data_IF_800936378521
#
_entry.id   IF_800936378521
#
_cell.length_a   1.000
_cell.length_b   1.000
_cell.length_c   1.000
_cell.angle_alpha   90.00
_cell.angle_beta   90.00
_cell.angle_gamma   90.00
#
_symmetry.space_group_name_H-M   'P 1'
#
loop_
_entity.id
_entity.type
_entity.pdbx_description
1 polymer ?
#
# COMPACT_ATOMS: atom_id res chain seq x y z
N UNK A 1 -12.35 -26.00 20.20
CA UNK A 1 -10.34 -25.17 20.79
C UNK A 1 -11.30 -23.80 20.18
N UNK A 2 -10.84 -22.84 20.91
CA UNK A 2 -11.73 -21.48 21.21
C UNK A 2 -10.27 -20.70 20.72
N UNK A 3 -10.44 -19.84 19.47
CA UNK A 3 -9.26 -18.80 19.36
C UNK A 3 -8.96 -17.71 20.29
N UNK A 4 -7.88 -17.43 20.15
CA UNK A 4 -7.10 -16.72 21.37
C UNK A 4 -7.30 -15.46 20.39
N UNK A 5 -8.19 -14.51 20.79
CA UNK A 5 -8.99 -13.20 19.89
C UNK A 5 -7.75 -12.08 20.07
N UNK A 6 -7.13 -11.73 21.08
CA UNK A 6 -6.15 -10.85 21.46
C UNK A 6 -4.36 -10.93 20.84
N UNK A 7 -4.48 -12.50 20.82
CA UNK A 7 -3.37 -12.97 20.25
C UNK A 7 -3.36 -13.08 18.34
N UNK A 8 -4.65 -13.48 18.06
CA UNK A 8 -5.28 -13.17 16.05
C UNK A 8 -5.21 -11.77 16.05
N UNK A 9 -5.57 -10.63 16.63
CA UNK A 9 -5.84 -9.15 16.21
C UNK A 9 -4.29 -8.63 16.30
N UNK A 10 -3.61 -9.02 17.40
CA UNK A 10 -1.59 -9.06 17.13
C UNK A 10 -1.37 -9.00 16.28
N UNK A 11 -1.60 -10.68 15.49
CA UNK A 11 -0.88 -11.37 14.12
C UNK A 11 -1.21 -10.60 13.51
N UNK A 12 -2.20 -9.75 12.73
CA UNK A 12 -3.00 -8.92 12.22
C UNK A 12 -2.39 -7.80 11.73
N UNK A 13 -2.15 -7.41 12.95
CA UNK A 13 -1.24 -5.60 13.13
C UNK A 13 0.38 -6.13 13.09
N UNK A 14 1.13 -7.05 12.92
CA UNK A 14 1.96 -7.38 13.15
C UNK A 14 2.31 -8.04 11.05
N UNK A 15 1.32 -8.84 10.89
CA UNK A 15 1.17 -8.84 9.55
C UNK A 15 1.04 -7.96 8.39
N UNK A 16 0.46 -6.97 8.64
CA UNK A 16 0.24 -5.70 7.78
C UNK A 16 1.66 -4.87 8.00
N UNK A 17 2.24 -4.26 8.81
CA UNK A 17 3.77 -4.29 9.62
C UNK A 17 5.01 -4.67 9.01
N UNK A 18 4.36 -6.14 8.64
CA UNK A 18 5.66 -6.81 8.63
C UNK A 18 5.78 -6.95 6.90
N UNK A 19 4.77 -6.98 6.18
CA UNK A 19 4.16 -6.48 4.40
C UNK A 19 4.72 -5.54 4.05
N UNK A 20 4.51 -4.19 4.41
CA UNK A 20 5.05 -2.81 4.37
C UNK A 20 6.49 -3.11 4.45
N UNK A 21 7.14 -3.40 5.61
CA UNK A 21 8.68 -3.29 5.90
C UNK A 21 9.13 -4.34 4.70
N UNK A 22 8.66 -5.49 4.22
CA UNK A 22 9.45 -6.45 3.26
C UNK A 22 9.38 -5.33 1.62
N UNK A 23 8.08 -4.93 1.68
CA UNK A 23 7.95 -3.92 0.17
C UNK A 23 8.81 -2.49 0.20
N UNK A 24 8.70 -2.15 1.87
CA UNK A 24 10.19 -1.08 1.40
C UNK A 24 11.53 -1.54 1.30
N UNK A 25 11.76 -2.70 1.90
CA UNK A 25 13.34 -3.30 1.57
C UNK A 25 13.34 -3.43 0.38
N UNK A 26 12.27 -4.55 -0.62
CA UNK A 26 12.16 -4.01 -1.59
C UNK A 26 12.61 -3.62 -3.09
N UNK A 27 12.13 -2.21 -2.55
CA UNK A 27 11.96 -1.36 -3.50
C UNK A 27 13.59 -0.71 -2.86
N UNK A 28 14.11 -0.48 -1.58
CA UNK A 28 15.88 -0.42 -1.71
C UNK A 28 16.57 -1.55 -2.14
N UNK A 29 16.55 -2.31 -2.28
CA UNK A 29 17.23 -3.89 -2.79
C UNK A 29 17.01 -3.32 -4.76
N UNK A 30 15.87 -3.03 -4.65
CA UNK A 30 15.75 -3.00 -6.66
C UNK A 30 16.53 -1.31 -6.27
N UNK A 31 17.08 -0.64 -5.72
CA UNK A 31 17.67 0.76 -5.79
C UNK A 31 16.90 1.72 -6.45
N UNK A 32 15.71 1.95 -6.14
CA UNK A 32 14.95 3.27 -6.59
C UNK A 32 15.10 4.19 -6.26
N UNK A 33 15.18 5.44 -6.80
CA UNK A 33 15.79 6.42 -6.85
C UNK A 33 14.88 6.89 -5.51
N UNK A 34 15.97 7.31 -4.18
CA UNK A 34 14.79 8.20 -3.46
C UNK A 34 14.84 7.07 -2.27
N UNK A 35 14.78 5.69 -2.18
CA UNK A 35 14.44 4.82 -1.49
C UNK A 35 15.19 4.21 -0.21
N UNK A 36 16.27 5.05 -0.24
CA UNK A 36 16.95 4.96 1.20
C UNK A 36 16.49 5.87 1.76
N UNK A 37 15.57 6.70 1.86
CA UNK A 37 14.93 7.46 2.66
C UNK A 37 13.62 6.99 3.16
N UNK A 38 13.53 5.56 2.73
CA UNK A 38 12.34 4.58 3.55
C UNK A 38 12.89 4.35 4.77
N UNK A 39 12.43 4.31 5.75
CA UNK A 39 12.58 3.47 7.52
C UNK A 39 12.22 2.20 7.46
N UNK A 40 12.35 1.26 6.76
CA UNK A 40 11.34 -0.18 7.19
C UNK A 40 11.03 -0.24 8.36
N UNK A 41 12.12 -0.09 9.73
CA UNK A 41 11.74 -0.43 11.05
C UNK A 41 10.96 0.95 11.95
N UNK A 42 10.39 2.20 10.97
CA UNK A 42 9.98 3.59 11.44
C UNK A 42 7.98 2.96 11.04
N UNK A 43 7.49 2.75 12.52
CA UNK A 43 6.06 1.94 12.52
C UNK A 43 5.07 3.55 11.60
N UNK A 44 5.51 4.73 11.77
CA UNK A 44 4.62 5.82 10.96
C UNK A 44 5.05 5.33 9.32
N UNK A 45 6.13 5.14 8.88
CA UNK A 45 6.44 4.73 7.53
C UNK A 45 5.75 3.49 7.25
N UNK A 46 5.63 2.26 7.93
CA UNK A 46 4.73 1.04 7.94
C UNK A 46 3.49 0.87 7.75
N UNK A 47 2.83 1.88 8.76
CA UNK A 47 0.97 2.28 9.02
C UNK A 47 1.04 3.55 7.89
N UNK A 48 1.38 3.63 7.22
CA UNK A 48 1.60 4.83 6.14
C UNK A 48 1.16 4.14 4.77
N UNK A 49 2.12 2.69 4.36
CA UNK A 49 1.13 2.65 3.05
C UNK A 49 -0.07 1.61 2.90
N UNK A 50 -0.82 1.78 3.53
CA UNK A 50 -1.84 1.08 3.59
C UNK A 50 -2.78 2.56 2.66
N UNK A 51 -3.30 3.46 3.97
CA UNK A 51 -3.41 4.84 3.38
C UNK A 51 -3.01 5.45 1.96
N UNK A 52 -2.00 5.21 1.90
CA UNK A 52 -1.33 5.29 0.27
C UNK A 52 -1.65 4.82 -0.62
N UNK A 53 -1.59 3.06 -0.79
CA UNK A 53 -2.43 2.32 -1.68
C UNK A 53 -4.10 2.37 -1.97
N UNK A 54 -4.47 3.28 -0.55
CA UNK A 54 -6.06 3.76 -0.63
C UNK A 54 -6.07 5.05 -1.49
N UNK A 55 -5.02 5.97 -1.60
CA UNK A 55 -5.11 7.21 -1.96
C UNK A 55 -4.68 6.82 -4.17
N UNK A 56 -3.72 5.78 -4.38
CA UNK A 56 -3.41 5.23 -5.19
C UNK A 56 -4.80 4.62 -5.79
N UNK A 57 -5.74 3.97 -5.25
CA UNK A 57 -6.56 3.10 -5.79
C UNK A 57 -7.57 4.35 -6.16
N UNK A 58 -7.82 5.31 -5.20
CA UNK A 58 -8.70 5.92 -5.59
C UNK A 58 -8.46 7.21 -6.72
N UNK A 59 -7.14 7.52 -7.47
CA UNK A 59 -6.52 8.11 -8.24
C UNK A 59 -7.09 7.41 -9.33
N UNK A 60 -7.06 5.81 -9.62
CA UNK A 60 -7.65 5.26 -10.59
C UNK A 60 -8.54 4.61 -10.41
N UNK A 61 -9.86 4.94 -9.92
CA UNK A 61 -11.33 4.90 -10.01
C UNK A 61 -11.69 6.13 -10.40
N UNK A 62 -11.17 7.02 -10.19
CA UNK A 62 -11.20 8.45 -10.86
C UNK A 62 -10.73 8.72 -12.26
N UNK A 63 -9.57 7.99 -12.31
CA UNK A 63 -9.36 7.71 -14.09
C UNK A 63 -9.41 6.61 -14.82
N UNK A 64 -9.78 5.90 -14.41
CA UNK A 64 -10.34 4.46 -15.28
C UNK A 64 -11.97 4.43 -14.67
N UNK A 65 -12.39 4.43 -13.85
CA UNK A 65 -13.84 4.54 -13.08
C UNK A 65 -15.21 5.02 -14.55
N UNK A 66 -14.51 6.03 -14.58
CA UNK A 66 -15.26 6.83 -15.56
C UNK A 66 -15.52 6.59 -16.66
N UNK A 67 -14.61 5.35 -17.53
CA UNK A 67 -14.31 4.48 -18.57
C UNK A 67 -14.95 3.30 -18.23
N UNK A 68 -15.30 2.73 -17.27
CA UNK A 68 -15.85 1.75 -17.27
C UNK A 68 -14.67 0.19 -17.24
N UNK A 69 -13.22 1.37 -17.59
CA UNK A 69 -12.13 0.16 -17.31
C UNK A 69 -11.66 -0.34 -16.44
N UNK A 70 -11.71 -1.99 -16.02
CA UNK A 70 -11.29 -2.55 -14.78
C UNK A 70 -10.08 -2.98 -14.99
N UNK A 71 -8.68 -2.76 -14.30
CA UNK A 71 -7.46 -3.50 -14.46
C UNK A 71 -7.94 -4.96 -13.89
N UNK A 72 -7.13 -5.97 -13.84
CA UNK A 72 -6.84 -7.27 -13.23
C UNK A 72 -5.50 -7.42 -13.03
N UNK A 73 -4.93 -8.30 -11.49
CA UNK A 73 -4.08 -8.96 -11.37
C UNK A 73 -4.00 -10.41 -11.73
N UNK A 74 -3.32 -11.09 -12.78
CA UNK A 74 -3.42 -12.07 -13.10
C UNK A 74 -1.40 -12.80 -13.10
N UNK A 75 -1.95 -14.22 -12.98
CA UNK A 75 -0.40 -14.84 -12.76
C UNK A 75 -0.42 -15.75 -13.49
N UNK A 76 0.78 -15.41 -14.58
CA UNK A 76 0.88 -16.19 -15.69
C UNK A 76 2.77 -16.71 -15.39
N UNK A 77 2.57 -17.65 -16.05
CA UNK A 77 3.91 -18.09 -16.36
C UNK A 77 4.56 -17.86 -17.38
N UNK A 78 5.97 -17.42 -16.71
CA UNK A 78 7.22 -16.86 -17.98
C UNK A 78 8.61 -17.39 -17.94
N UNK A 79 9.01 -18.00 -18.96
CA UNK A 79 10.37 -18.66 -18.49
C UNK A 79 10.23 -19.88 -17.28
N UNK A 80 8.95 -20.36 -17.48
CA UNK A 80 8.83 -21.80 -16.04
C UNK A 80 8.88 -20.91 -14.71
N UNK A 81 8.33 -19.55 -14.86
CA UNK A 81 8.21 -18.97 -13.76
C UNK A 81 6.92 -18.10 -13.69
N UNK A 82 6.36 -18.18 -12.20
CA UNK A 82 5.07 -18.20 -12.32
C UNK A 82 5.52 -16.48 -11.85
N UNK A 83 4.60 -15.75 -12.01
CA UNK A 83 5.07 -14.52 -12.01
C UNK A 83 3.37 -13.78 -11.95
N UNK A 84 3.33 -12.14 -11.20
CA UNK A 84 2.46 -11.71 -11.29
C UNK A 84 2.44 -10.62 -12.34
N UNK A 85 1.31 -9.92 -13.14
CA UNK A 85 1.12 -9.00 -14.44
C UNK A 85 -0.75 -8.41 -14.27
N UNK A 86 0.12 -7.42 -14.19
CA UNK A 86 -1.33 -5.76 -14.54
C UNK A 86 -1.76 -6.56 -15.80
N UNK A 87 -2.85 -6.27 -15.94
CA UNK A 87 -4.00 -6.88 -17.31
C UNK A 87 -4.73 -5.27 -17.56
N UNK A 88 -4.95 -4.56 -18.35
CA UNK A 88 -5.63 -3.53 -18.45
C UNK A 88 -6.45 -4.00 -19.72
N UNK A 89 -7.54 -4.18 -19.53
CA UNK A 89 -8.66 -4.63 -21.02
C UNK A 89 -9.04 -2.67 -21.31
N UNK A 90 -8.47 -3.11 -23.12
CA UNK A 90 -8.71 -1.94 -24.03
C UNK A 90 -9.46 -2.20 -25.18
N UNK A 91 -9.76 -1.65 -25.57
CA UNK A 91 -10.85 -1.46 -27.34
C UNK A 91 -10.05 -0.55 -28.05
N UNK A 92 -9.55 -1.87 -28.99
CA UNK A 92 -8.91 -1.10 -30.44
C UNK A 92 -9.59 -1.62 -31.03
N UNK A 93 -9.98 -0.46 -32.31
CA UNK A 93 -10.92 -0.61 -33.32
C UNK A 93 -11.99 -1.12 -33.25
N UNK A 94 -12.68 -1.11 -31.96
CA UNK A 94 -13.93 -2.07 -31.18
C UNK A 94 -14.13 -3.23 -31.16
N UNK A 95 -12.49 -4.00 -30.91
CA UNK A 95 -12.22 -5.04 -30.70
C UNK A 95 -11.37 -5.22 -29.23
N UNK A 96 -11.99 -5.96 -28.06
CA UNK A 96 -11.31 -6.24 -26.72
C UNK A 96 -10.06 -6.51 -27.34
N UNK A 97 -9.20 -5.99 -26.33
CA UNK A 97 -7.73 -6.30 -26.46
C UNK A 97 -7.36 -6.09 -24.67
N UNK A 98 -6.11 -7.05 -24.74
CA UNK A 98 -5.11 -7.12 -23.22
C UNK A 98 -4.03 -6.39 -23.07
N UNK A 99 -3.98 -4.78 -22.54
CA UNK A 99 -3.02 -4.29 -22.24
C UNK A 99 -1.61 -5.06 -21.38
N UNK A 100 -0.67 -5.60 -21.65
CA UNK A 100 -0.11 -6.23 -20.29
C UNK A 100 1.34 -5.65 -20.70
N UNK A 101 1.94 -4.55 -19.60
CA UNK A 101 3.17 -3.61 -19.48
C UNK A 101 3.85 -4.99 -19.00
N UNK A 102 5.25 -4.86 -19.76
CA UNK A 102 6.02 -5.61 -19.33
C UNK A 102 7.95 -4.97 -19.11
N UNK A 103 8.20 -5.00 -17.87
CA UNK A 103 7.54 -5.23 -16.70
C UNK A 103 5.74 -4.72 -16.04
N UNK A 104 5.08 -5.20 -15.02
CA UNK A 104 4.29 -5.37 -15.23
C UNK A 104 3.29 -4.16 -14.56
N UNK A 105 4.53 -3.27 -13.70
CA UNK A 105 4.03 -1.56 -13.60
C UNK A 105 4.99 -0.50 -14.50
N UNK A 106 5.24 -1.39 -15.45
CA UNK A 106 5.91 -0.04 -16.36
C UNK A 106 5.86 0.98 -17.40
N UNK A 107 4.77 1.22 -17.07
CA UNK A 107 3.45 2.62 -17.12
C UNK A 107 3.73 4.04 -16.82
N UNK A 108 3.49 4.80 -17.17
CA UNK A 108 3.43 5.74 -16.94
C UNK A 108 1.75 6.81 -17.05
N UNK A 109 0.99 7.77 -16.36
CA UNK A 109 -0.10 8.17 -16.63
C UNK A 109 0.22 9.46 -17.08
N UNK A 110 -0.32 10.45 -17.87
CA UNK A 110 -0.35 11.82 -18.40
C UNK A 110 -1.18 12.28 -18.52
N UNK A 111 -1.62 14.00 -18.59
CA UNK A 111 -2.74 14.30 -19.03
C UNK A 111 -2.10 15.60 -20.13
N UNK A 112 -2.41 15.27 -21.32
CA UNK A 112 -2.16 16.55 -22.33
C UNK A 112 -0.57 16.58 -22.14
N UNK A 113 0.12 15.41 -22.09
CA UNK A 113 1.80 15.17 -22.36
C UNK A 113 2.42 15.77 -20.57
N UNK A 114 1.35 15.49 -19.66
CA UNK A 114 2.17 16.55 -18.42
C UNK A 114 1.85 15.37 -17.25
N UNK A 115 2.74 14.89 -17.06
CA UNK A 115 2.98 13.59 -15.78
C UNK A 115 1.53 14.54 -14.92
N UNK A 116 0.89 13.16 -14.69
CA UNK A 116 -0.57 13.50 -13.48
C UNK A 116 0.09 13.03 -12.09
N UNK A 117 0.16 14.48 -11.63
CA UNK A 117 0.51 14.25 -9.88
C UNK A 117 -1.19 13.64 -9.11
N UNK A 118 -0.35 13.08 -8.10
CA UNK A 118 -0.99 12.42 -6.82
C UNK A 118 -1.84 13.74 -5.99
N UNK A 119 -1.11 14.61 -6.09
CA UNK A 119 -1.05 16.00 -5.18
C UNK A 119 -2.09 16.02 -4.50
N UNK A 120 -3.48 16.03 -5.75
CA UNK A 120 -4.66 16.77 -5.15
C UNK A 120 -5.57 15.22 -4.69
N UNK A 121 -5.26 14.12 -4.62
CA UNK A 121 -5.60 13.02 -4.05
C UNK A 121 -5.21 13.41 -2.39
N UNK A 122 -4.16 13.15 -2.61
CA UNK A 122 -2.88 13.34 -1.52
C UNK A 122 -3.28 14.65 -0.45
N UNK A 123 -4.06 15.61 -0.77
CA UNK A 123 -4.34 16.76 -0.21
C UNK A 123 -6.03 17.09 0.13
N UNK A 124 -6.50 15.92 -0.76
CA UNK A 124 -7.97 15.51 -0.09
C UNK A 124 -7.86 14.53 1.23
N UNK A 125 -6.96 13.52 0.81
CA UNK A 125 -7.05 12.49 2.10
C UNK A 125 -6.72 13.21 3.27
N UNK A 126 -5.28 14.35 3.07
CA UNK A 126 -4.94 14.82 4.35
C UNK A 126 -6.18 15.97 4.89
N UNK A 127 -6.95 16.21 4.12
CA UNK A 127 -7.98 17.36 4.12
C UNK A 127 -9.22 17.00 5.14
N UNK A 128 -9.28 15.70 4.67
CA UNK A 128 -10.43 14.80 4.90
C UNK A 128 -10.56 13.98 5.98
N UNK A 129 -9.37 13.80 7.04
CA UNK A 129 -8.98 13.26 7.66
C UNK A 129 -8.36 14.05 8.67
N UNK A 130 -8.21 15.37 8.36
CA UNK A 130 -6.87 16.21 8.90
C UNK A 130 -5.55 15.58 9.48
N UNK A 131 -4.64 16.49 8.86
CA UNK A 131 -3.19 15.98 8.77
C UNK A 131 -2.81 15.50 10.67
N UNK A 132 -3.40 16.21 11.48
CA UNK A 132 -2.71 15.54 12.68
C UNK A 132 -3.47 14.68 13.09
N UNK A 133 -4.92 14.43 12.72
CA UNK A 133 -5.52 13.60 12.95
C UNK A 133 -4.81 11.83 12.14
N UNK A 134 -4.28 11.78 11.11
CA UNK A 134 -3.87 10.71 10.31
C UNK A 134 -2.60 10.55 11.08
N UNK A 135 -1.44 11.46 11.63
CA UNK A 135 -0.93 11.68 12.62
C UNK A 135 -0.81 10.33 13.81
N UNK A 136 -1.81 11.24 14.50
CA UNK A 136 -2.49 10.83 15.94
C UNK A 136 -3.07 9.14 15.36
N UNK A 137 -3.68 8.79 14.60
CA UNK A 137 -4.45 7.68 14.06
C UNK A 137 -3.22 6.56 13.87
N UNK A 138 -2.10 6.80 12.76
CA UNK A 138 -0.78 6.31 12.29
C UNK A 138 -0.65 6.11 14.08
N UNK A 139 0.29 6.98 15.13
CA UNK A 139 0.64 6.75 16.03
C UNK A 139 -0.56 5.92 16.93
N UNK A 140 -1.41 5.98 17.20
CA UNK A 140 -2.53 4.72 17.78
C UNK A 140 -2.25 3.07 16.90
N UNK A 141 -1.97 3.73 15.83
CA UNK A 141 -2.09 1.90 14.86
C UNK A 141 -0.73 1.26 15.57
N UNK A 142 0.91 2.64 15.56
CA UNK A 142 1.57 2.03 16.01
C UNK A 142 1.95 1.35 17.84
N UNK A 143 1.00 2.07 18.46
CA UNK A 143 0.85 1.71 20.19
C UNK A 143 -0.16 0.30 20.24
N UNK A 144 -1.26 0.26 19.48
CA UNK A 144 -1.79 -0.97 19.44
C UNK A 144 -1.09 -2.16 19.68
N UNK A 145 0.15 -2.74 18.84
CA UNK A 145 0.86 -3.74 18.55
C UNK A 145 1.04 -3.92 20.27
N UNK A 146 1.52 -2.68 20.66
CA UNK A 146 2.11 -2.90 22.05
C UNK A 146 0.97 -2.65 23.42
N UNK A 147 -0.03 -2.48 23.13
CA UNK A 147 -1.42 -2.61 24.13
C UNK A 147 -1.91 -4.16 23.86
N UNK A 148 -2.03 -4.91 22.87
CA UNK A 148 -2.23 -6.03 22.46
C UNK A 148 -0.84 -7.05 23.50
N UNK A 149 0.16 -6.46 23.30
CA UNK A 149 1.05 -7.46 23.84
C UNK A 149 0.98 -7.24 25.66
N UNK A 150 1.25 -6.09 25.46
CA UNK A 150 1.95 -5.65 27.02
C UNK A 150 0.61 -4.86 27.34
N UNK A 151 -0.13 -5.83 29.14
CA UNK A 151 -1.16 -4.89 30.13
C UNK A 151 -0.56 -4.07 30.38
N UNK A 152 -1.02 -3.00 30.07
CA UNK A 152 -1.06 -1.10 30.41
C UNK A 152 -0.95 -1.09 31.85
N UNK A 153 -0.62 -0.17 32.05
CA UNK A 153 -1.14 0.28 33.91
C UNK A 153 -2.69 -0.48 33.83
N UNK A 154 -3.36 -0.23 33.03
CA UNK A 154 -5.00 -0.50 32.71
C UNK A 154 -5.16 -1.81 32.55
N UNK A 155 -4.37 -2.97 33.25
CA UNK A 155 -4.50 -4.29 32.01
C UNK A 155 -4.34 -4.95 31.05
N UNK A 156 -4.81 -5.69 30.70
CA UNK A 156 -5.01 -6.62 29.47
C UNK A 156 -6.24 -6.30 28.68
N UNK A 157 -6.50 -5.35 27.65
CA UNK A 157 -7.48 -4.84 26.69
C UNK A 157 -8.29 -6.07 26.35
N UNK A 158 -9.68 -6.81 27.50
CA UNK A 158 -10.29 -7.37 27.15
C UNK A 158 -11.70 -7.04 26.35
N UNK A 159 -11.65 -6.16 25.70
CA UNK A 159 -12.57 -5.24 24.88
C UNK A 159 -12.19 -4.84 23.59
N UNK A 160 -11.70 -5.91 22.81
CA UNK A 160 -11.06 -5.54 21.34
C UNK A 160 -12.38 -5.24 20.52
N UNK A 161 -13.04 -4.28 20.11
CA UNK A 161 -14.30 -4.34 19.09
C UNK A 161 -13.73 -4.98 17.55
N UNK A 162 -13.90 -6.58 17.97
CA UNK A 162 -13.89 -7.02 16.87
C UNK A 162 -15.17 -7.39 15.83
N UNK A 163 -15.17 -6.34 15.03
CA UNK A 163 -16.77 -6.64 13.96
C UNK A 163 -16.33 -7.60 12.97
N UNK A 164 -17.21 -8.36 12.54
CA UNK A 164 -17.14 -9.48 11.91
C UNK A 164 -16.44 -8.95 10.55
N UNK A 165 -16.02 -7.62 9.90
CA UNK A 165 -15.04 -7.16 9.05
C UNK A 165 -13.41 -6.99 9.40
N UNK A 166 -13.22 -6.87 10.62
CA UNK A 166 -12.05 -7.22 11.17
C UNK A 166 -10.94 -7.59 10.22
N UNK A 167 -11.10 -9.03 10.75
CA UNK A 167 -9.81 -9.87 9.50
C UNK A 167 -10.21 -9.38 8.32
N UNK A 168 -11.03 -9.96 7.60
CA UNK A 168 -11.16 -10.14 5.70
C UNK A 168 -10.49 -8.25 5.63
N UNK A 169 -10.59 -7.51 6.52
CA UNK A 169 -9.61 -5.99 6.14
C UNK A 169 -8.74 -6.30 6.34
N UNK A 170 -8.06 -7.15 7.26
CA UNK A 170 -6.45 -7.29 7.32
C UNK A 170 -5.84 -8.20 6.20
N UNK A 171 -6.81 -9.21 6.12
CA UNK A 171 -6.02 -9.87 5.06
C UNK A 171 -5.74 -9.14 3.62
N UNK A 172 -6.96 -8.45 3.58
CA UNK A 172 -7.18 -7.23 2.18
C UNK A 172 -6.14 -6.55 2.05
N UNK A 173 -5.68 -6.08 2.88
CA UNK A 173 -4.54 -5.30 3.51
C UNK A 173 -3.26 -5.64 2.91
N UNK A 174 -2.87 -6.57 3.90
CA UNK A 174 -1.75 -7.85 3.87
C UNK A 174 -1.55 -7.96 2.38
N UNK A 175 -2.73 -8.91 1.77
CA UNK A 175 -2.64 -8.72 0.16
C UNK A 175 -2.34 -7.70 -0.85
N UNK A 176 -2.70 -6.40 -0.47
CA UNK A 176 -2.29 -5.79 -1.58
C UNK A 176 -1.11 -5.03 -1.57
N UNK A 177 -0.25 -5.19 -0.20
CA UNK A 177 0.93 -5.16 0.22
C UNK A 177 1.75 -6.12 -0.56
N UNK A 178 1.25 -7.29 -0.33
CA UNK A 178 2.18 -8.71 -1.16
C UNK A 178 1.85 -8.81 -2.56
N UNK A 179 1.06 -8.43 -2.80
CA UNK A 179 0.69 -8.36 -4.97
C UNK A 179 1.75 -7.12 -4.89
N UNK A 180 1.89 -5.73 -4.69
CA UNK A 180 2.67 -4.72 -4.57
C UNK A 180 4.04 -5.31 -5.06
N UNK A 181 4.62 -6.03 -3.18
CA UNK A 181 6.32 -6.84 -3.64
C UNK A 181 6.06 -7.59 -4.76
N UNK A 182 5.34 -8.95 -5.24
CA UNK A 182 4.84 -9.64 -6.33
C UNK A 182 4.76 -9.23 -7.57
N UNK A 183 4.33 -8.16 -7.81
CA UNK A 183 4.36 -7.29 -9.12
C UNK A 183 5.97 -6.16 -9.39
N UNK A 184 6.71 -6.20 -8.39
CA UNK A 184 7.70 -5.87 -8.09
C UNK A 184 8.91 -6.78 -7.99
N UNK A 185 9.00 -7.35 -6.87
CA UNK A 185 10.39 -8.42 -6.42
C UNK A 185 10.65 -8.99 -7.86
N UNK A 186 9.63 -9.85 -8.76
CA UNK A 186 10.14 -10.57 -9.89
C UNK A 186 10.96 -10.10 -11.18
N UNK A 187 11.45 -8.55 -10.90
CA UNK A 187 11.64 -7.77 -12.55
C UNK A 187 13.05 -7.06 -11.79
N UNK A 188 13.82 -7.16 -12.64
CA UNK A 188 15.52 -6.40 -12.26
C UNK A 188 15.07 -5.42 -12.96
N UNK A 189 14.27 -4.67 -13.70
CA UNK A 189 14.23 -3.31 -14.10
C UNK A 189 13.15 -2.59 -12.93
N UNK A 190 13.99 -1.07 -12.70
CA UNK A 190 12.80 -0.50 -12.25
C UNK A 190 11.97 0.37 -12.95
N UNK A 191 10.43 0.14 -12.73
CA UNK A 191 9.25 0.33 -13.05
C UNK A 191 8.33 1.96 -12.95
N UNK A 192 8.47 2.67 -13.89
CA UNK A 192 8.27 3.95 -13.98
C UNK A 192 6.52 4.23 -12.73
N UNK A 193 6.33 3.38 -12.86
CA UNK A 193 4.79 3.73 -12.02
C UNK A 193 5.15 3.71 -10.49
N UNK A 194 6.33 2.55 -10.12
CA UNK A 194 6.89 2.11 -9.04
C UNK A 194 7.51 3.46 -8.53
N UNK A 195 8.64 3.82 -9.55
CA UNK A 195 9.26 5.17 -8.85
C UNK A 195 8.39 6.20 -8.79
N UNK A 196 7.28 6.84 -9.38
CA UNK A 196 6.48 7.70 -9.70
C UNK A 196 5.75 7.51 -7.98
N UNK A 197 5.17 6.46 -7.84
CA UNK A 197 4.56 6.27 -6.37
C UNK A 197 5.42 6.39 -5.02
N UNK A 198 6.60 5.49 -5.63
CA UNK A 198 7.40 5.74 -4.46
C UNK A 198 7.80 7.68 -4.13
N UNK A 199 7.94 8.39 -4.92
CA UNK A 199 8.08 9.83 -4.74
C UNK A 199 7.31 10.46 -4.02
N UNK A 200 5.49 10.07 -4.63
CA UNK A 200 4.59 10.64 -4.01
C UNK A 200 4.11 9.81 -2.32
N UNK A 201 4.39 8.46 -2.27
CA UNK A 201 4.54 8.57 -1.29
C UNK A 201 5.63 8.88 -0.16
N UNK A 202 6.91 9.58 -0.22
CA UNK A 202 7.60 10.14 0.47
C UNK A 202 7.62 11.63 0.85
N UNK A 203 6.86 12.30 -0.31
CA UNK A 203 6.10 13.48 -0.31
C UNK A 203 4.86 13.47 0.70
N UNK A 204 4.05 12.25 0.65
CA UNK A 204 3.07 12.63 1.54
C UNK A 204 3.98 12.44 2.83
N UNK A 205 4.52 11.38 3.61
CA UNK A 205 5.25 11.77 4.42
C UNK A 205 5.82 12.50 5.20
N UNK A 206 6.39 13.48 4.30
CA UNK A 206 6.69 14.66 4.65
C UNK A 206 5.99 15.87 4.96
N UNK A 207 4.56 15.44 4.59
CA UNK A 207 3.34 16.55 4.99
C UNK A 207 2.90 16.12 6.10
N UNK A 208 2.74 15.11 6.98
CA UNK A 208 2.62 14.32 8.13
C UNK A 208 3.95 14.54 8.88
N UNK A 209 3.98 15.74 9.46
CA UNK A 209 4.99 16.86 10.56
C UNK A 209 5.18 15.24 11.49
N UNK A 210 6.58 14.31 11.64
CA UNK A 210 6.68 13.61 12.50
C UNK A 210 7.89 14.48 13.49
N UNK A 211 7.28 14.47 14.73
CA UNK A 211 8.74 14.20 15.64
C UNK A 211 9.46 13.41 15.24
N UNK A 212 10.75 13.00 15.33
CA UNK A 212 11.57 11.94 14.88
C UNK A 212 11.56 10.62 16.04
N UNK A 213 10.96 11.01 17.33
CA UNK A 213 11.64 10.66 18.53
C UNK A 213 10.62 9.40 18.49
N UNK A 214 10.21 8.39 18.24
CA UNK A 214 9.82 6.65 18.44
C UNK A 214 10.04 5.53 17.70
#
# INVERSE_FOLDING_TARGET
MSVDRPMAVFRCYTAEEEAASGLMHCLKERRYANADRLKPRNHVHKNAAIPFLTILKKFFDELLGVQGVEPEIQLREVDGRRQLFLMVPIVVNGESNELLPNPPLSFSVSNQGRRVSYNKQIDEYVRTNGANEIDDHLREMANKRNLVLYAGPNGYPSDIDITDKFFPAYCARVLAIVRAYLLIQPHAEQQSYVQDSLDAFLGMLQLLKFDEDW
#
